data_IF_397052814910
#
_entry.id   IF_397052814910
#
_cell.length_a   1.000
_cell.length_b   1.000
_cell.length_c   1.000
_cell.angle_alpha   90.00
_cell.angle_beta   90.00
_cell.angle_gamma   90.00
#
_symmetry.space_group_name_H-M   'P 1'
#
loop_
_entity.id
_entity.type
_entity.pdbx_description
1 polymer ?
#
# COMPACT_ATOMS: atom_id res chain seq x y z
N UNK A 27 0.38 -3.88 -31.59
CA UNK A 27 0.44 -2.89 -30.52
C UNK A 27 -0.05 -3.48 -29.20
N UNK A 28 0.70 -4.45 -28.68
CA UNK A 28 0.36 -5.07 -27.40
C UNK A 28 1.02 -4.39 -26.22
N UNK A 29 2.31 -4.05 -26.34
CA UNK A 29 3.03 -3.38 -25.25
C UNK A 29 2.52 -1.96 -25.01
N UNK A 30 2.10 -1.25 -26.05
CA UNK A 30 1.62 0.11 -25.92
C UNK A 30 0.29 0.22 -25.19
N UNK A 31 -0.59 -0.76 -25.34
CA UNK A 31 -1.88 -0.75 -24.66
C UNK A 31 -1.78 -1.13 -23.19
N UNK A 32 -0.88 -2.04 -22.82
CA UNK A 32 -0.65 -2.35 -21.41
C UNK A 32 -0.14 -1.15 -20.62
N UNK A 33 0.80 -0.38 -21.18
CA UNK A 33 1.27 0.83 -20.53
C UNK A 33 0.18 1.90 -20.45
N UNK A 34 -0.64 2.05 -21.51
CA UNK A 34 -1.74 3.00 -21.47
C UNK A 34 -2.75 2.62 -20.39
N UNK A 35 -3.08 1.33 -20.28
CA UNK A 35 -3.97 0.90 -19.21
C UNK A 35 -3.35 1.03 -17.83
N UNK A 36 -2.06 0.76 -17.68
CA UNK A 36 -1.41 0.94 -16.40
C UNK A 36 -1.42 2.38 -15.95
N UNK A 37 -1.22 3.29 -16.89
CA UNK A 37 -1.31 4.72 -16.56
C UNK A 37 -2.72 5.11 -16.20
N UNK A 38 -3.70 4.74 -17.05
CA UNK A 38 -5.08 5.21 -16.89
C UNK A 38 -5.90 4.20 -16.09
N UNK A 39 -5.32 3.79 -14.96
CA UNK A 39 -6.04 2.97 -14.00
C UNK A 39 -5.69 3.40 -12.58
N UNK A 40 -4.88 4.45 -12.48
CA UNK A 40 -4.36 4.93 -11.20
C UNK A 40 -4.79 6.35 -10.89
N UNK A 41 -5.63 6.95 -11.73
CA UNK A 41 -5.85 8.40 -11.67
C UNK A 41 -6.66 8.75 -10.42
N UNK A 42 -7.93 8.38 -10.40
CA UNK A 42 -8.79 8.60 -9.24
C UNK A 42 -8.53 9.93 -8.54
N UNK A 43 -8.73 11.07 -9.20
CA UNK A 43 -8.40 12.35 -8.55
C UNK A 43 -9.28 12.63 -7.34
N UNK A 44 -8.70 12.55 -6.14
CA UNK A 44 -9.47 12.74 -4.93
C UNK A 44 -9.41 11.56 -4.00
N UNK A 45 -8.41 10.70 -4.18
CA UNK A 45 -8.16 9.59 -3.27
C UNK A 45 -7.37 10.04 -2.04
N UNK A 46 -6.71 11.18 -2.13
CA UNK A 46 -5.95 11.74 -1.02
C UNK A 46 -6.78 12.66 -0.13
N UNK A 47 -7.96 13.06 -0.58
CA UNK A 47 -8.85 13.93 0.17
C UNK A 47 -10.10 13.21 0.67
N UNK A 48 -10.11 11.88 0.72
CA UNK A 48 -11.28 11.17 1.25
C UNK A 48 -11.50 11.50 2.72
N UNK A 49 -10.42 11.45 3.51
CA UNK A 49 -10.57 11.75 4.94
C UNK A 49 -10.96 13.20 5.18
N UNK A 50 -10.37 14.20 4.52
CA UNK A 50 -10.92 15.57 4.63
C UNK A 50 -12.36 15.67 4.18
N UNK A 51 -12.79 14.87 3.20
CA UNK A 51 -14.16 14.89 2.74
C UNK A 51 -15.13 14.35 3.78
N UNK A 52 -14.79 13.24 4.44
CA UNK A 52 -15.64 12.70 5.49
C UNK A 52 -15.71 13.65 6.68
N UNK A 53 -14.58 14.20 7.09
CA UNK A 53 -14.53 15.15 8.20
C UNK A 53 -14.66 16.57 7.65
N UNK A 54 -15.86 16.87 7.19
CA UNK A 54 -16.13 18.16 6.58
C UNK A 54 -17.58 18.56 6.71
N UNK A 55 -17.94 19.69 6.09
CA UNK A 55 -19.32 20.19 6.16
C UNK A 55 -20.31 19.49 5.24
N UNK A 56 -19.93 18.37 4.64
CA UNK A 56 -20.81 17.62 3.75
C UNK A 56 -21.26 16.30 4.37
N UNK A 57 -20.33 15.47 4.83
CA UNK A 57 -20.69 14.21 5.46
C UNK A 57 -20.97 14.36 6.95
N UNK A 58 -20.31 15.33 7.61
CA UNK A 58 -20.51 15.64 9.02
C UNK A 58 -20.26 14.40 9.89
N UNK A 59 -19.04 13.89 9.77
CA UNK A 59 -18.54 12.81 10.61
C UNK A 59 -17.56 13.37 11.63
N UNK A 60 -17.55 12.77 12.80
CA UNK A 60 -16.62 13.14 13.86
C UNK A 60 -15.36 12.27 13.77
N UNK A 61 -14.26 12.80 14.28
CA UNK A 61 -13.00 12.08 14.24
C UNK A 61 -13.03 10.78 15.03
N UNK A 62 -13.72 10.74 16.17
CA UNK A 62 -13.89 9.50 16.91
C UNK A 62 -14.63 8.47 16.09
N UNK A 63 -15.77 8.86 15.51
CA UNK A 63 -16.53 7.99 14.62
C UNK A 63 -15.62 7.44 13.53
N UNK A 64 -15.06 8.34 12.71
CA UNK A 64 -14.26 7.95 11.57
C UNK A 64 -13.20 6.96 12.02
N UNK A 65 -12.30 7.41 12.91
CA UNK A 65 -11.19 6.56 13.30
C UNK A 65 -11.69 5.23 13.85
N UNK A 66 -12.32 5.27 15.03
CA UNK A 66 -12.58 4.05 15.80
C UNK A 66 -13.54 3.10 15.11
N UNK A 67 -14.57 3.61 14.42
CA UNK A 67 -15.54 2.71 13.82
C UNK A 67 -15.16 2.36 12.39
N UNK A 68 -14.87 3.36 11.56
CA UNK A 68 -14.70 3.10 10.14
C UNK A 68 -13.33 2.49 9.82
N UNK A 69 -12.25 3.00 10.42
CA UNK A 69 -10.95 2.61 9.87
C UNK A 69 -10.55 1.16 10.20
N UNK A 70 -10.87 0.63 11.38
CA UNK A 70 -10.59 -0.80 11.61
C UNK A 70 -11.22 -1.73 10.60
N UNK A 71 -12.39 -1.40 10.06
CA UNK A 71 -13.08 -2.24 9.10
C UNK A 71 -12.22 -2.50 7.86
N UNK A 72 -11.27 -1.63 7.56
CA UNK A 72 -10.39 -1.85 6.43
C UNK A 72 -9.53 -3.10 6.62
N UNK A 73 -8.99 -3.29 7.83
CA UNK A 73 -8.07 -4.40 8.06
C UNK A 73 -8.78 -5.75 8.06
N UNK A 74 -9.91 -5.84 8.75
CA UNK A 74 -10.67 -7.10 8.77
C UNK A 74 -11.11 -7.47 7.36
N UNK A 75 -11.63 -6.49 6.62
CA UNK A 75 -12.07 -6.74 5.25
C UNK A 75 -10.90 -7.13 4.38
N UNK A 76 -9.73 -6.50 4.59
CA UNK A 76 -8.55 -6.84 3.82
C UNK A 76 -8.15 -8.29 4.01
N UNK A 77 -8.12 -8.75 5.26
CA UNK A 77 -7.83 -10.16 5.53
C UNK A 77 -8.84 -11.06 4.82
N UNK A 78 -10.13 -10.75 5.03
CA UNK A 78 -11.21 -11.60 4.57
C UNK A 78 -11.21 -11.72 3.05
N UNK A 79 -10.91 -10.64 2.33
CA UNK A 79 -10.93 -10.70 0.88
C UNK A 79 -9.60 -11.22 0.35
N UNK A 80 -8.51 -10.92 1.05
CA UNK A 80 -7.18 -11.32 0.64
C UNK A 80 -7.06 -12.83 0.53
N UNK A 81 -7.60 -13.55 1.52
CA UNK A 81 -7.47 -15.00 1.51
C UNK A 81 -8.09 -15.63 0.26
N UNK A 82 -9.35 -15.30 -0.15
CA UNK A 82 -9.86 -15.85 -1.41
C UNK A 82 -9.19 -15.33 -2.68
N UNK A 83 -9.04 -14.01 -2.79
CA UNK A 83 -8.76 -13.37 -4.09
C UNK A 83 -7.44 -13.82 -4.71
N UNK A 84 -6.48 -14.29 -3.92
CA UNK A 84 -5.23 -14.79 -4.48
C UNK A 84 -5.43 -16.06 -5.29
N UNK A 85 -6.38 -16.91 -4.91
CA UNK A 85 -6.68 -18.13 -5.65
C UNK A 85 -7.67 -17.92 -6.78
N UNK A 86 -8.47 -16.85 -6.73
CA UNK A 86 -9.42 -16.54 -7.77
C UNK A 86 -8.78 -15.78 -8.93
N UNK A 87 -7.56 -15.28 -8.75
CA UNK A 87 -6.80 -14.67 -9.82
C UNK A 87 -6.09 -15.69 -10.69
N UNK A 88 -5.60 -16.78 -10.09
CA UNK A 88 -5.07 -17.89 -10.86
C UNK A 88 -6.13 -18.55 -11.72
N UNK A 89 -7.21 -19.00 -11.09
CA UNK A 89 -8.24 -19.79 -11.74
C UNK A 89 -8.88 -19.06 -12.91
N UNK A 90 -9.36 -17.84 -12.66
CA UNK A 90 -10.10 -17.08 -13.65
C UNK A 90 -9.21 -16.34 -14.64
N UNK A 91 -7.89 -16.30 -14.40
CA UNK A 91 -6.96 -15.45 -15.14
C UNK A 91 -7.27 -13.98 -14.87
N UNK A 92 -6.29 -13.11 -15.10
CA UNK A 92 -6.26 -11.81 -14.43
C UNK A 92 -7.30 -10.83 -14.97
N UNK A 93 -7.87 -11.08 -16.15
CA UNK A 93 -8.80 -10.12 -16.72
C UNK A 93 -10.09 -9.98 -15.89
N UNK A 94 -10.76 -11.06 -15.45
CA UNK A 94 -11.89 -10.89 -14.53
C UNK A 94 -11.52 -10.15 -13.25
N UNK A 95 -10.33 -10.39 -12.71
CA UNK A 95 -9.95 -9.74 -11.46
C UNK A 95 -9.72 -8.25 -11.68
N UNK A 96 -9.15 -7.86 -12.82
CA UNK A 96 -8.98 -6.43 -13.10
C UNK A 96 -10.33 -5.76 -13.33
N UNK A 97 -11.27 -6.45 -13.99
CA UNK A 97 -12.63 -5.92 -14.10
C UNK A 97 -13.26 -5.76 -12.72
N UNK A 98 -13.07 -6.74 -11.84
CA UNK A 98 -13.61 -6.66 -10.49
C UNK A 98 -13.00 -5.49 -9.73
N UNK A 99 -11.70 -5.24 -9.91
CA UNK A 99 -11.05 -4.11 -9.25
C UNK A 99 -11.63 -2.79 -9.73
N UNK A 100 -11.84 -2.66 -11.05
CA UNK A 100 -12.45 -1.45 -11.57
C UNK A 100 -13.86 -1.23 -11.02
N UNK A 101 -14.66 -2.29 -11.01
CA UNK A 101 -16.02 -2.17 -10.48
C UNK A 101 -16.02 -1.88 -8.98
N UNK A 102 -15.04 -2.40 -8.25
CA UNK A 102 -14.93 -2.10 -6.83
C UNK A 102 -14.58 -0.63 -6.60
N UNK A 103 -13.70 -0.07 -7.43
CA UNK A 103 -13.43 1.37 -7.33
C UNK A 103 -14.67 2.19 -7.64
N UNK A 104 -15.44 1.78 -8.65
CA UNK A 104 -16.69 2.46 -8.97
C UNK A 104 -17.65 2.39 -7.78
N UNK A 105 -17.72 1.23 -7.13
CA UNK A 105 -18.58 1.09 -5.95
C UNK A 105 -18.12 1.99 -4.81
N UNK A 106 -16.80 2.08 -4.61
CA UNK A 106 -16.26 2.94 -3.56
C UNK A 106 -16.66 4.39 -3.80
N UNK A 107 -16.49 4.87 -5.03
CA UNK A 107 -16.83 6.27 -5.30
C UNK A 107 -18.32 6.51 -5.46
N UNK A 108 -19.13 5.46 -5.61
CA UNK A 108 -20.58 5.64 -5.53
C UNK A 108 -21.08 5.67 -4.09
N UNK A 109 -20.44 4.91 -3.20
CA UNK A 109 -20.77 5.00 -1.78
C UNK A 109 -20.24 6.29 -1.15
N UNK A 110 -19.14 6.83 -1.66
CA UNK A 110 -18.64 8.11 -1.15
C UNK A 110 -19.63 9.24 -1.39
N UNK A 111 -20.10 9.40 -2.63
CA UNK A 111 -21.02 10.49 -2.95
C UNK A 111 -22.41 10.22 -2.39
N UNK A 112 -22.91 9.01 -2.56
CA UNK A 112 -24.22 8.62 -2.07
C UNK A 112 -24.04 7.84 -0.77
N UNK A 113 -24.43 8.43 0.34
CA UNK A 113 -24.26 7.77 1.62
C UNK A 113 -24.07 8.74 2.76
N UNK A 114 -24.75 8.49 3.88
CA UNK A 114 -24.72 9.40 5.02
C UNK A 114 -24.62 8.67 6.35
N UNK A 115 -24.45 7.36 6.36
CA UNK A 115 -24.41 6.57 7.58
C UNK A 115 -23.00 6.05 7.82
N UNK A 116 -22.85 5.24 8.86
CA UNK A 116 -21.56 4.61 9.14
C UNK A 116 -21.44 3.26 8.44
N UNK A 117 -22.54 2.52 8.32
CA UNK A 117 -22.51 1.25 7.61
C UNK A 117 -22.15 1.44 6.14
N UNK A 118 -22.58 2.54 5.54
CA UNK A 118 -22.19 2.84 4.16
C UNK A 118 -20.68 3.02 4.06
N UNK A 119 -20.07 3.70 5.03
CA UNK A 119 -18.63 3.90 5.00
C UNK A 119 -17.88 2.60 5.28
N UNK A 120 -18.47 1.71 6.09
CA UNK A 120 -17.85 0.40 6.29
C UNK A 120 -17.94 -0.47 5.03
N UNK A 121 -19.03 -0.36 4.28
CA UNK A 121 -19.09 -1.00 2.96
C UNK A 121 -18.05 -0.40 2.02
N UNK A 122 -17.88 0.92 2.06
CA UNK A 122 -16.83 1.56 1.28
C UNK A 122 -15.46 1.01 1.62
N UNK A 123 -15.18 0.81 2.90
CA UNK A 123 -13.92 0.21 3.34
C UNK A 123 -13.78 -1.25 2.91
N UNK A 124 -14.87 -2.01 2.88
CA UNK A 124 -14.81 -3.38 2.37
C UNK A 124 -14.44 -3.40 0.88
N UNK A 125 -15.09 -2.55 0.08
CA UNK A 125 -14.77 -2.50 -1.34
C UNK A 125 -13.34 -2.00 -1.57
N UNK A 126 -12.90 -1.01 -0.80
CA UNK A 126 -11.53 -0.52 -0.92
C UNK A 126 -10.53 -1.62 -0.57
N UNK A 127 -10.84 -2.43 0.44
CA UNK A 127 -9.97 -3.56 0.77
C UNK A 127 -9.95 -4.58 -0.36
N UNK A 128 -11.08 -4.76 -1.04
CA UNK A 128 -11.09 -5.62 -2.23
C UNK A 128 -10.13 -5.10 -3.28
N UNK A 129 -10.13 -3.78 -3.51
CA UNK A 129 -9.21 -3.19 -4.48
C UNK A 129 -7.75 -3.41 -4.06
N UNK A 130 -7.44 -3.18 -2.79
CA UNK A 130 -6.07 -3.40 -2.32
C UNK A 130 -5.65 -4.85 -2.47
N UNK A 131 -6.55 -5.79 -2.17
CA UNK A 131 -6.22 -7.20 -2.32
C UNK A 131 -6.00 -7.59 -3.77
N UNK A 132 -6.80 -7.02 -4.69
CA UNK A 132 -6.64 -7.33 -6.10
C UNK A 132 -5.50 -6.57 -6.76
N UNK A 133 -4.91 -5.59 -6.07
CA UNK A 133 -3.81 -4.80 -6.61
C UNK A 133 -2.55 -5.62 -6.88
N UNK A 134 -2.57 -6.92 -6.57
CA UNK A 134 -1.37 -7.74 -6.71
C UNK A 134 -1.47 -8.65 -7.93
N UNK A 135 -2.22 -8.21 -8.94
CA UNK A 135 -2.47 -9.02 -10.12
C UNK A 135 -1.81 -8.52 -11.39
N UNK A 136 -1.47 -7.23 -11.46
CA UNK A 136 -0.96 -6.65 -12.71
C UNK A 136 0.43 -7.17 -13.05
N UNK A 137 1.28 -7.37 -12.04
CA UNK A 137 2.62 -7.91 -12.29
C UNK A 137 2.55 -9.33 -12.86
N UNK A 138 1.77 -10.19 -12.22
CA UNK A 138 1.61 -11.55 -12.71
C UNK A 138 0.85 -11.58 -14.04
N UNK A 139 -0.14 -10.69 -14.19
CA UNK A 139 -0.72 -10.42 -15.50
C UNK A 139 0.37 -10.30 -16.55
N UNK A 140 1.27 -9.33 -16.39
CA UNK A 140 2.27 -9.06 -17.42
C UNK A 140 3.20 -10.25 -17.61
N UNK A 141 3.62 -10.86 -16.51
CA UNK A 141 4.53 -12.00 -16.58
C UNK A 141 3.97 -13.12 -17.43
N UNK A 142 2.71 -13.49 -17.18
CA UNK A 142 2.12 -14.60 -17.92
C UNK A 142 1.72 -14.17 -19.33
N UNK A 143 1.55 -12.86 -19.56
CA UNK A 143 1.12 -12.39 -20.87
C UNK A 143 2.26 -12.31 -21.89
N UNK A 144 3.33 -11.59 -21.54
CA UNK A 144 4.21 -11.03 -22.57
C UNK A 144 4.80 -12.10 -23.47
N UNK A 145 5.63 -13.01 -22.92
CA UNK A 145 6.54 -13.97 -23.57
C UNK A 145 7.92 -13.88 -22.92
N UNK A 146 8.64 -14.99 -22.79
CA UNK A 146 10.02 -14.94 -22.30
C UNK A 146 10.94 -14.24 -23.28
N UNK A 147 12.09 -13.80 -22.74
CA UNK A 147 13.10 -13.05 -23.47
C UNK A 147 12.57 -11.70 -23.93
N UNK A 148 11.37 -11.35 -23.46
CA UNK A 148 10.77 -10.05 -23.75
C UNK A 148 10.14 -9.53 -22.46
N UNK A 149 10.18 -10.34 -21.40
CA UNK A 149 9.42 -10.03 -20.19
C UNK A 149 10.01 -8.84 -19.46
N UNK A 150 11.34 -8.79 -19.31
CA UNK A 150 11.96 -7.75 -18.51
C UNK A 150 11.74 -6.35 -19.05
N UNK A 151 11.88 -6.15 -20.36
CA UNK A 151 11.68 -4.82 -20.94
C UNK A 151 10.24 -4.34 -20.75
N UNK A 152 9.26 -5.20 -21.04
CA UNK A 152 7.85 -4.83 -20.88
C UNK A 152 7.47 -4.62 -19.42
N UNK A 153 8.02 -5.42 -18.51
CA UNK A 153 7.83 -5.20 -17.08
C UNK A 153 8.42 -3.88 -16.61
N UNK A 154 9.61 -3.51 -17.08
CA UNK A 154 10.20 -2.23 -16.74
C UNK A 154 9.40 -1.06 -17.29
N UNK A 155 8.85 -1.23 -18.49
CA UNK A 155 8.00 -0.18 -19.04
C UNK A 155 6.73 0.03 -18.21
N UNK A 156 6.07 -1.07 -17.82
CA UNK A 156 4.84 -1.00 -17.06
C UNK A 156 5.05 -0.56 -15.62
N UNK A 157 6.18 -0.91 -15.01
CA UNK A 157 6.49 -0.40 -13.68
C UNK A 157 6.71 1.10 -13.67
N UNK A 158 7.25 1.66 -14.77
CA UNK A 158 7.38 3.09 -14.92
C UNK A 158 6.06 3.77 -15.24
N UNK A 159 5.20 3.14 -16.05
CA UNK A 159 3.89 3.69 -16.34
C UNK A 159 2.99 3.80 -15.12
N UNK A 160 2.99 2.78 -14.26
CA UNK A 160 2.14 2.81 -13.06
C UNK A 160 2.57 3.94 -12.13
N UNK A 161 3.88 4.09 -11.92
CA UNK A 161 4.38 5.15 -11.05
C UNK A 161 4.05 6.53 -11.59
N UNK A 162 4.19 6.74 -12.90
CA UNK A 162 3.79 8.00 -13.51
C UNK A 162 2.30 8.26 -13.38
N UNK A 163 1.46 7.24 -13.55
CA UNK A 163 0.03 7.40 -13.34
C UNK A 163 -0.30 7.81 -11.92
N UNK A 164 0.32 7.15 -10.94
CA UNK A 164 0.09 7.49 -9.55
C UNK A 164 0.55 8.90 -9.21
N UNK A 165 1.73 9.32 -9.70
CA UNK A 165 2.20 10.69 -9.50
C UNK A 165 1.29 11.73 -10.15
N UNK A 166 0.89 11.50 -11.40
CA UNK A 166 -0.01 12.42 -12.09
C UNK A 166 -1.35 12.50 -11.37
N UNK A 167 -1.81 11.40 -10.78
CA UNK A 167 -3.06 11.41 -10.04
C UNK A 167 -3.05 12.45 -8.92
N UNK A 168 -2.03 12.39 -8.06
CA UNK A 168 -1.95 13.31 -6.94
C UNK A 168 -1.67 14.73 -7.39
N UNK A 169 -0.82 14.90 -8.42
CA UNK A 169 -0.54 16.24 -8.91
C UNK A 169 -1.82 16.88 -9.47
N UNK A 170 -2.62 16.12 -10.24
CA UNK A 170 -3.88 16.62 -10.74
C UNK A 170 -4.87 16.92 -9.63
N UNK A 171 -4.95 16.07 -8.61
CA UNK A 171 -5.84 16.34 -7.49
C UNK A 171 -5.49 17.64 -6.78
N UNK A 172 -4.21 17.83 -6.46
CA UNK A 172 -3.78 19.04 -5.77
C UNK A 172 -3.86 20.27 -6.66
N UNK A 173 -3.63 20.16 -7.96
CA UNK A 173 -3.79 21.28 -8.87
C UNK A 173 -5.25 21.64 -9.11
N UNK A 174 -6.15 20.66 -9.00
CA UNK A 174 -7.59 20.92 -9.11
C UNK A 174 -8.22 21.33 -7.80
N UNK A 175 -7.53 21.19 -6.67
CA UNK A 175 -8.05 21.64 -5.38
C UNK A 175 -7.65 23.08 -5.11
N UNK A 176 -6.38 23.40 -5.38
CA UNK A 176 -5.82 24.69 -4.98
C UNK A 176 -5.94 25.74 -6.08
N UNK A 177 -5.35 25.47 -7.26
CA UNK A 177 -5.34 26.44 -8.34
C UNK A 177 -6.75 26.68 -8.84
N UNK A 178 -7.47 25.60 -9.11
CA UNK A 178 -8.90 25.69 -9.41
C UNK A 178 -9.71 25.41 -8.17
N UNK A 179 -10.58 26.35 -7.80
CA UNK A 179 -11.31 26.28 -6.54
C UNK A 179 -12.61 25.51 -6.74
N UNK A 180 -12.49 24.21 -6.94
CA UNK A 180 -13.65 23.32 -6.92
C UNK A 180 -13.74 22.69 -5.53
N UNK A 181 -14.94 22.23 -5.19
CA UNK A 181 -15.19 21.66 -3.88
C UNK A 181 -14.75 20.19 -3.88
N UNK A 182 -14.95 19.49 -2.76
CA UNK A 182 -14.65 18.07 -2.66
C UNK A 182 -15.72 17.19 -3.28
N UNK A 183 -16.89 17.74 -3.61
CA UNK A 183 -17.93 16.96 -4.27
C UNK A 183 -17.59 16.73 -5.74
N UNK A 184 -17.06 17.76 -6.42
CA UNK A 184 -16.79 17.64 -7.85
C UNK A 184 -15.55 16.81 -8.13
N UNK A 185 -14.59 16.77 -7.20
CA UNK A 185 -13.48 15.85 -7.35
C UNK A 185 -13.96 14.41 -7.43
N UNK A 186 -14.96 14.05 -6.64
CA UNK A 186 -15.47 12.68 -6.68
C UNK A 186 -16.18 12.40 -7.99
N UNK A 187 -16.86 13.40 -8.57
CA UNK A 187 -17.49 13.20 -9.87
C UNK A 187 -16.44 13.01 -10.97
N UNK A 188 -15.37 13.80 -10.93
CA UNK A 188 -14.29 13.64 -11.90
C UNK A 188 -13.63 12.27 -11.73
N UNK A 189 -13.43 11.85 -10.47
CA UNK A 189 -12.90 10.51 -10.21
C UNK A 189 -13.82 9.43 -10.74
N UNK A 190 -15.13 9.61 -10.60
CA UNK A 190 -16.08 8.62 -11.12
C UNK A 190 -16.00 8.54 -12.63
N UNK A 191 -15.86 9.68 -13.31
CA UNK A 191 -15.69 9.67 -14.76
C UNK A 191 -14.43 8.92 -15.17
N UNK A 192 -13.32 9.19 -14.48
CA UNK A 192 -12.07 8.49 -14.78
C UNK A 192 -12.19 7.00 -14.51
N UNK A 193 -12.88 6.63 -13.43
CA UNK A 193 -13.04 5.21 -13.10
C UNK A 193 -13.89 4.49 -14.15
N UNK A 194 -14.96 5.15 -14.62
CA UNK A 194 -15.76 4.55 -15.69
C UNK A 194 -14.93 4.37 -16.96
N UNK A 195 -14.10 5.37 -17.30
CA UNK A 195 -13.24 5.24 -18.47
C UNK A 195 -12.25 4.08 -18.29
N UNK A 196 -11.73 3.92 -17.08
CA UNK A 196 -10.81 2.81 -16.81
C UNK A 196 -11.51 1.47 -16.96
N UNK A 197 -12.74 1.35 -16.46
CA UNK A 197 -13.48 0.09 -16.61
C UNK A 197 -13.75 -0.20 -18.07
N UNK A 198 -14.01 0.84 -18.87
CA UNK A 198 -14.18 0.63 -20.31
C UNK A 198 -12.88 0.14 -20.93
N UNK A 199 -11.75 0.72 -20.54
CA UNK A 199 -10.46 0.28 -21.09
C UNK A 199 -10.08 -1.09 -20.58
N UNK A 200 -10.74 -1.58 -19.54
CA UNK A 200 -10.36 -2.83 -18.88
C UNK A 200 -10.71 -4.08 -19.67
N UNK A 201 -11.02 -3.93 -20.96
CA UNK A 201 -11.28 -5.11 -21.79
C UNK A 201 -10.02 -5.97 -21.92
N UNK A 202 -8.99 -5.46 -22.60
CA UNK A 202 -7.71 -6.12 -22.91
C UNK A 202 -7.75 -7.63 -23.14
N UNK A 203 -6.57 -8.25 -23.20
CA UNK A 203 -6.41 -9.59 -23.76
C UNK A 203 -6.29 -10.64 -22.67
N UNK A 204 -6.79 -11.85 -22.95
CA UNK A 204 -6.77 -12.97 -22.00
C UNK A 204 -6.02 -14.16 -22.61
N UNK A 205 -5.48 -15.01 -21.75
CA UNK A 205 -4.57 -16.10 -22.11
C UNK A 205 -5.24 -17.42 -22.45
N UNK A 206 -4.45 -18.42 -22.90
CA UNK A 206 -4.90 -19.82 -22.77
C UNK A 206 -4.29 -20.53 -21.57
N UNK A 207 -3.33 -19.91 -20.89
CA UNK A 207 -2.59 -20.57 -19.81
C UNK A 207 -2.04 -19.53 -18.84
N UNK A 208 -1.88 -19.94 -17.58
CA UNK A 208 -1.14 -19.13 -16.61
C UNK A 208 0.30 -19.61 -16.42
N UNK A 209 0.52 -20.92 -16.45
CA UNK A 209 1.80 -21.56 -16.15
C UNK A 209 2.13 -21.46 -14.66
N UNK A 210 1.24 -20.84 -13.89
CA UNK A 210 1.38 -20.82 -12.44
C UNK A 210 0.16 -21.48 -11.81
N UNK A 211 0.38 -22.57 -11.08
CA UNK A 211 -0.61 -23.19 -10.22
C UNK A 211 -1.68 -23.95 -11.00
N UNK A 212 -2.74 -23.27 -11.41
CA UNK A 212 -3.93 -23.97 -11.89
C UNK A 212 -3.97 -24.05 -13.42
N UNK A 213 -3.84 -22.91 -14.10
CA UNK A 213 -3.94 -22.86 -15.55
C UNK A 213 -2.57 -23.10 -16.17
N UNK A 214 -1.97 -24.23 -15.79
CA UNK A 214 -0.70 -24.66 -16.39
C UNK A 214 -0.97 -25.58 -17.56
N UNK A 215 0.07 -26.23 -18.08
CA UNK A 215 -0.10 -27.22 -19.13
C UNK A 215 0.45 -28.57 -18.70
N UNK A 216 1.44 -28.56 -17.81
CA UNK A 216 2.06 -29.78 -17.30
C UNK A 216 2.58 -30.67 -18.42
N UNK A 250 6.40 -28.47 -10.02
CA UNK A 250 6.78 -29.55 -9.12
C UNK A 250 7.58 -28.99 -7.95
N UNK A 251 8.86 -28.70 -8.19
CA UNK A 251 9.75 -28.10 -7.20
C UNK A 251 9.92 -29.03 -6.01
N UNK A 252 10.35 -30.27 -6.33
CA UNK A 252 10.52 -31.38 -5.38
C UNK A 252 9.29 -31.53 -4.50
N UNK A 253 8.12 -31.50 -5.14
CA UNK A 253 6.91 -30.93 -4.58
C UNK A 253 7.30 -29.58 -3.98
N UNK A 254 6.54 -28.50 -4.17
CA UNK A 254 7.21 -27.22 -3.99
C UNK A 254 7.51 -27.08 -2.51
N UNK A 255 7.87 -28.20 -1.98
CA UNK A 255 7.79 -28.55 -0.56
C UNK A 255 9.12 -29.00 -0.01
N UNK A 256 9.75 -30.01 -0.64
CA UNK A 256 11.19 -30.01 -0.51
C UNK A 256 11.73 -28.71 -1.06
N UNK A 257 10.98 -28.07 -1.98
CA UNK A 257 11.44 -26.76 -2.44
C UNK A 257 11.48 -25.74 -1.31
N UNK A 258 10.34 -25.43 -0.67
CA UNK A 258 10.43 -24.38 0.34
C UNK A 258 11.14 -24.86 1.60
N UNK A 259 11.31 -26.16 1.81
CA UNK A 259 12.19 -26.60 2.87
C UNK A 259 13.63 -26.20 2.64
N UNK A 260 14.16 -26.55 1.46
CA UNK A 260 15.51 -26.13 1.11
C UNK A 260 15.60 -24.60 1.09
N UNK A 261 14.49 -23.93 0.77
CA UNK A 261 14.49 -22.47 0.75
C UNK A 261 14.60 -21.90 2.16
N UNK A 262 13.79 -22.41 3.08
CA UNK A 262 13.78 -21.94 4.46
C UNK A 262 15.09 -22.28 5.16
N UNK A 263 15.83 -23.25 4.64
CA UNK A 263 17.18 -23.48 5.14
C UNK A 263 18.18 -22.47 4.60
N UNK A 264 17.90 -21.18 4.76
CA UNK A 264 18.78 -20.10 4.31
C UNK A 264 18.74 -18.97 5.33
N UNK A 265 19.88 -18.51 5.84
CA UNK A 265 19.87 -17.44 6.86
C UNK A 265 19.25 -16.14 6.38
N UNK A 266 19.40 -15.78 5.11
CA UNK A 266 18.94 -14.50 4.59
C UNK A 266 17.47 -14.49 4.23
N UNK A 267 16.82 -15.65 4.18
CA UNK A 267 15.38 -15.71 3.90
C UNK A 267 14.54 -15.64 5.16
N UNK A 268 15.11 -15.98 6.31
CA UNK A 268 14.41 -15.93 7.60
C UNK A 268 14.68 -14.61 8.31
N UNK A 269 15.41 -13.72 7.65
CA UNK A 269 15.80 -12.43 8.24
C UNK A 269 14.95 -11.32 7.64
N UNK A 270 14.68 -11.41 6.35
CA UNK A 270 13.90 -10.38 5.67
C UNK A 270 12.41 -10.71 5.66
N UNK A 271 12.05 -11.96 5.92
CA UNK A 271 10.63 -12.31 6.01
C UNK A 271 10.00 -11.75 7.28
N UNK A 272 10.70 -11.87 8.42
CA UNK A 272 10.21 -11.29 9.66
C UNK A 272 10.17 -9.77 9.57
N UNK A 273 11.18 -9.16 8.94
CA UNK A 273 11.15 -7.73 8.66
C UNK A 273 9.89 -7.39 7.88
N UNK A 274 9.67 -8.10 6.78
CA UNK A 274 8.48 -7.92 5.95
C UNK A 274 7.24 -7.88 6.84
N UNK A 275 7.00 -8.97 7.57
CA UNK A 275 5.80 -9.10 8.38
C UNK A 275 5.62 -7.92 9.32
N UNK A 276 6.56 -7.74 10.25
CA UNK A 276 6.32 -6.81 11.35
C UNK A 276 6.42 -5.35 10.89
N UNK A 277 7.46 -5.02 10.12
CA UNK A 277 7.61 -3.63 9.70
C UNK A 277 6.56 -3.22 8.68
N UNK A 278 6.12 -4.13 7.80
CA UNK A 278 5.01 -3.78 6.92
C UNK A 278 3.72 -3.59 7.70
N UNK A 279 3.48 -4.40 8.73
CA UNK A 279 2.31 -4.17 9.58
C UNK A 279 2.33 -2.76 10.17
N UNK A 280 3.45 -2.38 10.78
CA UNK A 280 3.53 -1.05 11.37
C UNK A 280 3.42 0.06 10.34
N UNK A 281 4.09 -0.11 9.20
CA UNK A 281 4.04 0.87 8.13
C UNK A 281 2.62 1.10 7.65
N UNK A 282 1.87 0.02 7.44
CA UNK A 282 0.53 0.18 6.91
C UNK A 282 -0.43 0.74 7.95
N UNK A 283 -0.21 0.43 9.23
CA UNK A 283 -1.00 1.07 10.27
C UNK A 283 -0.80 2.59 10.26
N UNK A 284 0.47 3.03 10.19
CA UNK A 284 0.76 4.46 10.18
C UNK A 284 0.17 5.11 8.93
N UNK A 285 0.31 4.45 7.78
CA UNK A 285 -0.21 5.00 6.53
C UNK A 285 -1.72 5.14 6.58
N UNK A 286 -2.41 4.12 7.14
CA UNK A 286 -3.86 4.19 7.26
C UNK A 286 -4.33 5.31 8.17
N UNK A 287 -3.64 5.55 9.30
CA UNK A 287 -4.14 6.50 10.27
C UNK A 287 -3.49 7.88 10.17
N UNK A 288 -2.62 8.10 9.19
CA UNK A 288 -1.93 9.39 9.15
C UNK A 288 -2.85 10.56 8.81
N UNK A 289 -3.78 10.39 7.86
CA UNK A 289 -4.62 11.49 7.41
C UNK A 289 -5.58 12.01 8.46
N UNK A 290 -5.91 11.19 9.48
CA UNK A 290 -6.77 11.63 10.57
C UNK A 290 -5.98 12.46 11.59
N UNK A 291 -4.66 12.47 11.49
CA UNK A 291 -3.81 13.26 12.36
C UNK A 291 -3.51 14.66 11.81
N UNK A 292 -3.47 14.82 10.49
CA UNK A 292 -3.31 16.15 9.89
C UNK A 292 -4.55 17.00 10.03
N UNK A 293 -5.69 16.41 10.36
CA UNK A 293 -6.91 17.16 10.63
C UNK A 293 -6.93 17.64 12.08
N UNK A 294 -6.41 16.83 13.00
CA UNK A 294 -6.31 17.24 14.39
C UNK A 294 -5.42 18.46 14.54
N UNK A 295 -4.30 18.48 13.80
CA UNK A 295 -3.37 19.60 13.88
C UNK A 295 -3.98 20.86 13.29
N UNK A 296 -4.57 20.74 12.11
CA UNK A 296 -5.08 21.90 11.37
C UNK A 296 -6.49 21.63 10.86
N UNK A 297 -7.52 21.93 11.65
CA UNK A 297 -8.92 21.70 11.23
C UNK A 297 -9.45 22.78 10.29
N UNK A 298 -8.90 22.84 9.08
CA UNK A 298 -9.33 23.83 8.09
C UNK A 298 -10.57 23.35 7.35
N UNK A 299 -11.58 24.22 7.29
CA UNK A 299 -12.78 23.96 6.52
C UNK A 299 -12.68 24.50 5.10
N UNK A 300 -11.53 25.07 4.74
CA UNK A 300 -11.29 25.60 3.41
C UNK A 300 -10.54 24.56 2.59
N UNK A 301 -11.15 24.12 1.49
CA UNK A 301 -10.58 23.07 0.64
C UNK A 301 -9.69 23.73 -0.41
N UNK A 302 -8.78 24.59 0.05
CA UNK A 302 -7.79 25.18 -0.83
C UNK A 302 -6.45 25.27 -0.12
N UNK A 303 -6.39 24.78 1.10
CA UNK A 303 -5.18 24.80 1.92
C UNK A 303 -4.94 23.44 2.53
N UNK A 304 -5.38 22.40 1.83
CA UNK A 304 -5.16 21.01 2.24
C UNK A 304 -4.22 20.41 1.22
N UNK A 305 -3.02 20.07 1.64
CA UNK A 305 -1.97 19.60 0.73
C UNK A 305 -1.70 18.11 0.82
N UNK A 306 -2.74 17.30 1.00
CA UNK A 306 -2.59 15.86 1.01
C UNK A 306 -2.11 15.35 -0.34
N UNK A 307 -2.65 15.91 -1.42
CA UNK A 307 -2.21 15.50 -2.75
C UNK A 307 -0.74 15.81 -3.00
N UNK A 308 -0.30 17.01 -2.61
CA UNK A 308 1.11 17.38 -2.76
C UNK A 308 1.99 16.48 -1.90
N UNK A 309 1.55 16.17 -0.67
CA UNK A 309 2.34 15.28 0.19
C UNK A 309 2.47 13.89 -0.42
N UNK A 310 1.38 13.35 -0.98
CA UNK A 310 1.45 12.04 -1.59
C UNK A 310 2.28 12.04 -2.87
N UNK A 311 2.19 13.12 -3.65
CA UNK A 311 3.03 13.23 -4.85
C UNK A 311 4.50 13.28 -4.49
N UNK A 312 4.86 14.04 -3.44
CA UNK A 312 6.23 14.08 -2.97
C UNK A 312 6.68 12.73 -2.43
N UNK A 313 5.82 12.03 -1.70
CA UNK A 313 6.13 10.69 -1.21
C UNK A 313 6.40 9.70 -2.33
N UNK A 314 5.59 9.74 -3.40
CA UNK A 314 5.82 8.90 -4.56
C UNK A 314 7.14 9.19 -5.26
N UNK A 315 7.51 10.47 -5.42
CA UNK A 315 8.79 10.81 -6.01
C UNK A 315 9.95 10.34 -5.13
N UNK A 316 9.86 10.57 -3.82
CA UNK A 316 10.93 10.15 -2.92
C UNK A 316 11.07 8.63 -2.87
N UNK A 317 9.97 7.89 -2.86
CA UNK A 317 10.07 6.44 -2.95
C UNK A 317 10.73 5.93 -4.20
N UNK A 318 10.41 6.52 -5.36
CA UNK A 318 11.07 6.16 -6.61
C UNK A 318 12.54 6.53 -6.64
N UNK A 319 12.93 7.67 -6.06
CA UNK A 319 14.34 8.00 -5.96
C UNK A 319 15.08 7.06 -5.01
N UNK A 320 14.46 6.69 -3.89
CA UNK A 320 15.12 5.86 -2.89
C UNK A 320 15.20 4.39 -3.32
N UNK A 321 14.20 3.89 -4.03
CA UNK A 321 14.27 2.53 -4.57
C UNK A 321 15.32 2.39 -5.65
N UNK A 322 15.50 3.41 -6.49
CA UNK A 322 16.58 3.39 -7.46
C UNK A 322 17.95 3.42 -6.78
N UNK A 323 18.08 4.21 -5.71
CA UNK A 323 19.33 4.25 -4.96
C UNK A 323 19.64 2.92 -4.28
N UNK A 324 18.63 2.21 -3.80
CA UNK A 324 18.81 0.88 -3.22
C UNK A 324 18.77 -0.20 -4.28
N UNK A 325 19.55 0.01 -5.34
CA UNK A 325 19.70 -0.98 -6.39
C UNK A 325 21.17 -1.30 -6.56
N UNK A 326 22.02 -0.39 -6.09
CA UNK A 326 23.45 -0.64 -6.05
C UNK A 326 23.84 -1.46 -4.83
N UNK A 327 23.42 -1.05 -3.64
CA UNK A 327 23.69 -1.81 -2.44
C UNK A 327 22.57 -2.81 -2.16
N UNK A 328 22.59 -3.93 -2.87
CA UNK A 328 21.73 -5.07 -2.57
C UNK A 328 22.45 -6.40 -2.71
N UNK A 329 23.49 -6.46 -3.53
CA UNK A 329 24.42 -7.59 -3.51
C UNK A 329 25.65 -7.31 -2.65
N UNK A 330 26.11 -6.06 -2.57
CA UNK A 330 27.01 -5.58 -1.55
C UNK A 330 26.13 -5.03 -0.42
N UNK A 331 26.77 -4.56 0.65
CA UNK A 331 26.05 -4.01 1.79
C UNK A 331 25.06 -5.00 2.38
N UNK A 332 25.20 -6.29 2.07
CA UNK A 332 24.42 -7.32 2.75
C UNK A 332 25.44 -8.28 3.34
N UNK A 333 26.07 -7.83 4.42
CA UNK A 333 26.81 -8.63 5.38
C UNK A 333 26.49 -7.96 6.70
N UNK A 334 25.76 -6.84 6.60
CA UNK A 334 25.31 -6.03 7.71
C UNK A 334 23.83 -5.76 7.47
N UNK A 335 23.09 -6.80 7.09
CA UNK A 335 21.68 -6.70 6.77
C UNK A 335 20.81 -6.63 8.02
N UNK A 336 21.43 -6.46 9.18
CA UNK A 336 20.72 -6.18 10.43
C UNK A 336 21.09 -4.85 11.02
N UNK A 337 22.24 -4.28 10.63
CA UNK A 337 22.55 -2.91 10.99
C UNK A 337 21.73 -1.93 10.15
N UNK A 338 21.52 -2.25 8.88
CA UNK A 338 20.66 -1.45 8.02
C UNK A 338 19.23 -1.41 8.55
N UNK A 339 18.69 -2.57 8.90
CA UNK A 339 17.33 -2.65 9.42
C UNK A 339 17.22 -1.88 10.73
N UNK A 340 18.22 -2.04 11.60
CA UNK A 340 18.22 -1.33 12.88
C UNK A 340 18.21 0.19 12.66
N UNK A 341 19.08 0.68 11.78
CA UNK A 341 19.13 2.12 11.53
C UNK A 341 17.86 2.67 10.93
N UNK A 342 17.33 1.99 9.91
CA UNK A 342 16.13 2.48 9.25
C UNK A 342 14.94 2.41 10.20
N UNK A 343 14.84 1.36 11.01
CA UNK A 343 13.73 1.25 11.94
C UNK A 343 13.84 2.26 13.07
N UNK A 344 15.06 2.59 13.51
CA UNK A 344 15.22 3.66 14.48
C UNK A 344 14.81 5.01 13.89
N UNK A 345 15.15 5.26 12.63
CA UNK A 345 14.69 6.48 11.98
C UNK A 345 13.17 6.53 11.88
N UNK A 346 12.54 5.40 11.52
CA UNK A 346 11.09 5.35 11.46
C UNK A 346 10.46 5.55 12.83
N UNK A 347 11.05 5.00 13.89
CA UNK A 347 10.60 5.25 15.25
C UNK A 347 10.72 6.71 15.65
N UNK A 348 11.81 7.38 15.27
CA UNK A 348 11.99 8.78 15.56
C UNK A 348 11.16 9.72 14.72
N UNK A 349 10.63 9.27 13.58
CA UNK A 349 9.73 10.07 12.77
C UNK A 349 8.27 9.99 13.20
N UNK A 350 7.79 8.81 13.61
CA UNK A 350 6.45 8.70 14.17
C UNK A 350 6.31 9.41 15.50
N UNK A 351 7.40 9.53 16.26
CA UNK A 351 7.42 10.40 17.43
C UNK A 351 7.25 11.87 17.09
N UNK A 352 7.91 12.35 16.04
CA UNK A 352 7.72 13.71 15.57
C UNK A 352 6.29 13.93 15.11
N UNK A 353 5.72 12.95 14.41
CA UNK A 353 4.31 13.04 14.02
C UNK A 353 3.39 13.11 15.23
N UNK A 354 3.67 12.30 16.24
CA UNK A 354 2.83 12.24 17.44
C UNK A 354 3.10 13.38 18.41
N UNK A 355 4.12 14.20 18.19
CA UNK A 355 4.48 15.28 19.11
C UNK A 355 4.50 16.61 18.35
N UNK A 356 3.45 16.86 17.57
CA UNK A 356 3.28 18.12 16.86
C UNK A 356 1.84 18.57 17.05
N UNK A 357 1.66 19.71 17.73
CA UNK A 357 0.33 20.19 18.08
C UNK A 357 -0.02 21.55 17.51
N UNK A 358 0.96 22.42 17.27
CA UNK A 358 0.67 23.74 16.75
C UNK A 358 0.11 23.66 15.33
N UNK A 359 -0.98 24.39 15.05
CA UNK A 359 -1.52 24.40 13.69
C UNK A 359 -0.59 25.04 12.66
N UNK A 360 0.41 25.80 13.09
CA UNK A 360 1.34 26.46 12.18
C UNK A 360 2.60 25.64 11.93
N UNK A 361 2.65 24.42 12.46
CA UNK A 361 3.78 23.52 12.27
C UNK A 361 3.36 22.30 11.47
N UNK A 362 2.39 22.50 10.56
CA UNK A 362 1.92 21.42 9.72
C UNK A 362 2.93 21.06 8.65
N UNK A 363 3.86 21.95 8.32
CA UNK A 363 4.90 21.65 7.35
C UNK A 363 5.83 20.55 7.82
N UNK A 364 5.98 20.37 9.14
CA UNK A 364 6.73 19.25 9.69
C UNK A 364 5.97 17.93 9.62
N UNK A 365 4.65 17.95 9.74
CA UNK A 365 3.85 16.74 9.62
C UNK A 365 3.76 16.24 8.20
N UNK A 366 3.72 17.14 7.21
CA UNK A 366 3.77 16.73 5.81
C UNK A 366 5.13 16.18 5.44
N UNK A 367 6.21 16.72 6.01
CA UNK A 367 7.56 16.35 5.66
C UNK A 367 8.10 15.17 6.47
N UNK A 368 7.48 14.85 7.61
CA UNK A 368 7.85 13.67 8.37
C UNK A 368 7.14 12.42 7.89
N UNK A 369 6.13 12.55 7.04
CA UNK A 369 5.50 11.42 6.37
C UNK A 369 6.18 11.10 5.05
N UNK A 370 6.67 12.13 4.35
CA UNK A 370 7.40 11.92 3.11
C UNK A 370 8.69 11.13 3.35
N UNK A 371 9.43 11.46 4.40
CA UNK A 371 10.63 10.72 4.77
C UNK A 371 10.33 9.36 5.38
N UNK A 372 9.16 9.19 6.01
CA UNK A 372 8.77 7.90 6.55
C UNK A 372 8.45 6.89 5.47
N UNK A 373 7.79 7.33 4.38
CA UNK A 373 7.55 6.43 3.26
C UNK A 373 8.82 6.21 2.45
N UNK A 374 9.67 7.24 2.35
CA UNK A 374 10.91 7.08 1.60
C UNK A 374 11.87 6.10 2.24
N UNK A 375 11.90 6.06 3.57
CA UNK A 375 12.79 5.15 4.29
C UNK A 375 12.31 3.70 4.26
N UNK A 376 11.01 3.46 4.10
CA UNK A 376 10.49 2.12 3.93
C UNK A 376 10.71 1.56 2.54
N UNK A 377 10.61 2.41 1.52
CA UNK A 377 10.88 1.99 0.14
C UNK A 377 12.34 1.76 -0.13
N UNK A 378 13.23 2.10 0.81
CA UNK A 378 14.64 1.77 0.67
C UNK A 378 14.87 0.26 0.80
N UNK A 379 14.23 -0.37 1.77
CA UNK A 379 14.51 -1.78 2.08
C UNK A 379 13.61 -2.76 1.35
N UNK A 380 12.56 -2.30 0.67
CA UNK A 380 11.69 -3.20 -0.08
C UNK A 380 12.47 -3.85 -1.24
N UNK A 381 13.20 -3.11 -2.07
CA UNK A 381 14.04 -3.78 -3.09
C UNK A 381 15.10 -4.69 -2.51
N UNK A 382 15.70 -4.32 -1.37
CA UNK A 382 16.68 -5.19 -0.74
C UNK A 382 16.06 -6.44 -0.12
N UNK A 383 14.90 -6.31 0.53
CA UNK A 383 14.22 -7.48 1.07
C UNK A 383 13.75 -8.42 -0.04
N UNK A 384 13.19 -7.86 -1.11
CA UNK A 384 12.69 -8.67 -2.20
C UNK A 384 13.80 -9.46 -2.88
N UNK A 385 14.94 -8.82 -3.13
CA UNK A 385 16.05 -9.51 -3.77
C UNK A 385 16.61 -10.65 -2.92
N UNK A 386 16.72 -10.44 -1.59
CA UNK A 386 17.29 -11.46 -0.72
C UNK A 386 16.31 -12.58 -0.44
N UNK A 387 15.01 -12.27 -0.32
CA UNK A 387 14.01 -13.32 -0.16
C UNK A 387 13.95 -14.19 -1.41
N UNK A 388 13.81 -13.54 -2.57
CA UNK A 388 13.71 -14.24 -3.86
C UNK A 388 15.07 -14.17 -4.56
N UNK A 389 15.97 -15.05 -4.13
CA UNK A 389 17.29 -15.15 -4.74
C UNK A 389 17.64 -16.54 -5.20
N UNK A 390 17.22 -17.58 -4.48
CA UNK A 390 17.40 -18.96 -4.91
C UNK A 390 16.06 -19.64 -5.15
N UNK A 391 14.98 -18.87 -5.25
CA UNK A 391 13.64 -19.40 -5.46
C UNK A 391 13.31 -19.42 -6.94
N UNK A 392 12.40 -20.33 -7.29
CA UNK A 392 11.82 -20.33 -8.64
C UNK A 392 10.70 -19.31 -8.68
N UNK A 393 10.12 -19.08 -9.86
CA UNK A 393 9.05 -18.11 -9.99
C UNK A 393 7.73 -18.58 -9.38
N UNK A 394 7.52 -19.90 -9.29
CA UNK A 394 6.29 -20.43 -8.72
C UNK A 394 6.31 -20.41 -7.20
N UNK A 395 7.48 -20.52 -6.58
CA UNK A 395 7.57 -20.50 -5.13
C UNK A 395 7.72 -19.10 -4.55
N UNK A 396 8.34 -18.17 -5.27
CA UNK A 396 8.44 -16.81 -4.77
C UNK A 396 7.08 -16.14 -4.63
N UNK A 397 6.18 -16.38 -5.59
CA UNK A 397 4.82 -15.86 -5.49
C UNK A 397 4.06 -16.41 -4.29
N UNK A 398 4.34 -17.64 -3.89
CA UNK A 398 3.74 -18.22 -2.68
C UNK A 398 4.37 -17.69 -1.41
N UNK A 399 5.69 -17.51 -1.38
CA UNK A 399 6.36 -16.96 -0.20
C UNK A 399 5.93 -15.52 0.04
N UNK A 400 5.84 -14.71 -1.02
CA UNK A 400 5.42 -13.32 -0.90
C UNK A 400 3.95 -13.18 -0.55
N UNK A 401 3.16 -14.25 -0.69
CA UNK A 401 1.77 -14.22 -0.29
C UNK A 401 1.61 -14.67 1.15
N UNK A 402 2.42 -15.67 1.55
CA UNK A 402 2.49 -16.08 2.94
C UNK A 402 2.98 -14.97 3.85
N UNK A 403 3.98 -14.20 3.42
CA UNK A 403 4.42 -13.05 4.20
C UNK A 403 3.33 -12.00 4.33
N UNK A 404 2.61 -11.70 3.26
CA UNK A 404 1.53 -10.73 3.29
C UNK A 404 0.38 -11.17 4.18
N UNK A 405 0.01 -12.45 4.16
CA UNK A 405 -1.03 -12.96 5.05
C UNK A 405 -0.65 -12.79 6.52
N UNK A 406 0.58 -13.12 6.88
CA UNK A 406 1.05 -12.99 8.25
C UNK A 406 1.19 -11.54 8.69
N UNK A 407 1.57 -10.64 7.79
CA UNK A 407 1.56 -9.21 8.11
C UNK A 407 0.16 -8.68 8.39
N UNK A 408 -0.83 -9.07 7.59
CA UNK A 408 -2.22 -8.70 7.82
C UNK A 408 -2.80 -9.29 9.10
N UNK A 409 -2.39 -10.50 9.49
CA UNK A 409 -2.83 -11.03 10.77
C UNK A 409 -2.37 -10.13 11.92
N UNK A 410 -1.10 -9.70 11.91
CA UNK A 410 -0.58 -8.82 12.94
C UNK A 410 -1.28 -7.47 12.90
N UNK A 411 -1.51 -6.94 11.71
CA UNK A 411 -2.27 -5.69 11.58
C UNK A 411 -3.64 -5.81 12.21
N UNK A 412 -4.34 -6.91 11.94
CA UNK A 412 -5.68 -7.10 12.49
C UNK A 412 -5.65 -7.18 14.01
N UNK A 413 -4.67 -7.92 14.56
CA UNK A 413 -4.57 -8.05 16.00
C UNK A 413 -4.35 -6.69 16.66
N UNK A 414 -3.36 -5.94 16.14
CA UNK A 414 -3.05 -4.63 16.73
C UNK A 414 -4.23 -3.68 16.58
N UNK A 415 -4.88 -3.69 15.42
CA UNK A 415 -6.02 -2.82 15.17
C UNK A 415 -7.15 -3.10 16.14
N UNK A 416 -7.47 -4.38 16.34
CA UNK A 416 -8.52 -4.73 17.27
C UNK A 416 -8.17 -4.30 18.69
N UNK A 417 -6.92 -4.54 19.11
CA UNK A 417 -6.54 -4.21 20.48
C UNK A 417 -6.59 -2.70 20.72
N UNK A 418 -6.06 -1.92 19.77
CA UNK A 418 -5.87 -0.50 20.01
C UNK A 418 -7.02 0.36 19.50
N UNK A 419 -7.32 0.27 18.21
CA UNK A 419 -8.15 1.26 17.54
C UNK A 419 -9.64 1.01 17.62
N UNK A 420 -10.09 -0.25 17.62
CA UNK A 420 -11.50 -0.55 17.56
C UNK A 420 -12.20 -0.16 18.87
N UNK A 421 -13.49 0.17 18.76
CA UNK A 421 -14.29 0.50 19.94
C UNK A 421 -14.54 -0.70 20.83
N UNK A 422 -14.34 -1.92 20.33
CA UNK A 422 -14.48 -3.14 21.11
C UNK A 422 -13.14 -3.57 21.68
N UNK A 423 -12.19 -2.64 21.71
CA UNK A 423 -10.91 -2.83 22.34
C UNK A 423 -10.60 -1.66 23.26
N UNK A 424 -9.42 -1.06 23.10
CA UNK A 424 -9.08 0.12 23.89
C UNK A 424 -9.76 1.38 23.39
N UNK A 425 -9.89 1.56 22.09
CA UNK A 425 -10.52 2.74 21.53
C UNK A 425 -9.76 4.01 21.83
N UNK A 426 -8.53 4.11 21.32
CA UNK A 426 -7.61 5.18 21.63
C UNK A 426 -7.61 6.24 20.52
N UNK A 427 -7.42 7.52 20.89
CA UNK A 427 -7.31 8.56 19.86
C UNK A 427 -6.07 8.38 18.99
N UNK A 428 -5.92 9.25 17.98
CA UNK A 428 -4.85 9.05 17.00
C UNK A 428 -3.48 9.30 17.61
N UNK A 429 -3.35 10.31 18.48
CA UNK A 429 -2.04 10.62 19.05
C UNK A 429 -1.52 9.49 19.95
N UNK A 430 -2.39 8.91 20.78
CA UNK A 430 -1.96 7.78 21.60
C UNK A 430 -1.59 6.58 20.73
N UNK A 431 -2.34 6.37 19.65
CA UNK A 431 -2.00 5.30 18.72
C UNK A 431 -0.62 5.52 18.11
N UNK A 432 -0.31 6.76 17.72
CA UNK A 432 1.00 7.04 17.14
C UNK A 432 2.12 6.91 18.17
N UNK A 433 1.84 7.24 19.43
CA UNK A 433 2.81 6.98 20.50
C UNK A 433 3.11 5.48 20.61
N UNK A 434 2.06 4.66 20.61
CA UNK A 434 2.27 3.22 20.69
C UNK A 434 3.01 2.70 19.45
N UNK A 435 2.74 3.29 18.28
CA UNK A 435 3.43 2.88 17.07
C UNK A 435 4.93 3.22 17.15
N UNK A 436 5.25 4.39 17.69
CA UNK A 436 6.65 4.75 17.87
C UNK A 436 7.34 3.80 18.85
N UNK A 437 6.64 3.41 19.92
CA UNK A 437 7.22 2.45 20.85
C UNK A 437 7.44 1.10 20.16
N UNK A 438 6.49 0.68 19.33
CA UNK A 438 6.62 -0.55 18.54
C UNK A 438 7.88 -0.53 17.69
N UNK A 439 8.05 0.55 16.92
CA UNK A 439 9.22 0.66 16.04
C UNK A 439 10.51 0.69 16.86
N UNK A 440 10.49 1.36 18.02
CA UNK A 440 11.66 1.38 18.88
C UNK A 440 12.02 -0.03 19.36
N UNK A 441 11.01 -0.82 19.73
CA UNK A 441 11.28 -2.19 20.18
C UNK A 441 11.90 -3.01 19.07
N UNK A 442 11.36 -2.89 17.84
CA UNK A 442 11.95 -3.62 16.72
C UNK A 442 13.38 -3.19 16.46
N UNK A 443 13.64 -1.88 16.53
CA UNK A 443 15.00 -1.37 16.30
C UNK A 443 15.96 -1.90 17.36
N UNK A 444 15.53 -1.93 18.63
CA UNK A 444 16.38 -2.45 19.69
C UNK A 444 16.68 -3.94 19.47
N UNK A 445 15.67 -4.72 19.09
CA UNK A 445 15.88 -6.13 18.85
C UNK A 445 16.88 -6.35 17.72
N UNK A 446 16.71 -5.60 16.62
CA UNK A 446 17.61 -5.77 15.48
C UNK A 446 19.03 -5.31 15.80
N UNK A 447 19.18 -4.20 16.55
CA UNK A 447 20.51 -3.76 16.95
C UNK A 447 21.19 -4.78 17.85
N UNK A 448 20.43 -5.39 18.77
CA UNK A 448 21.02 -6.42 19.61
C UNK A 448 21.45 -7.64 18.80
N UNK A 449 20.64 -8.03 17.82
CA UNK A 449 21.05 -9.13 16.95
C UNK A 449 22.31 -8.82 16.16
N UNK A 450 22.39 -7.60 15.62
CA UNK A 450 23.57 -7.19 14.87
C UNK A 450 24.81 -7.17 15.76
N UNK A 451 24.66 -6.69 16.99
CA UNK A 451 25.78 -6.70 17.94
C UNK A 451 26.20 -8.12 18.27
N UNK A 452 25.23 -9.02 18.43
CA UNK A 452 25.56 -10.43 18.67
C UNK A 452 26.31 -11.03 17.48
N UNK A 453 26.04 -10.53 16.27
CA UNK A 453 26.79 -10.99 15.11
C UNK A 453 28.27 -10.60 15.18
N UNK A 454 28.62 -9.64 16.04
CA UNK A 454 30.00 -9.23 16.19
C UNK A 454 30.51 -9.32 17.62
#
# INVERSE_FOLDING_TARGET
MVPSSPAVEKQVPVEPGPDPELRSWRHLVCYLCFYGFMAQIRPGESFITPYLLGPDKNFTREQVTNEITPVLSYSYLAVLVPVFLLTDYLRYTPVLLLQGLSFVSVWLLLLLGHSVAHMQLMELFYSVTMAARIAYSSYIFSLVRPARYQRVAGYSRAAVLLGVFTSSVLGQLLVTVGRVSFSTLNYISLAFLTFSVVLALFLKRPKRSLFFNRDDRGRCETSASELERMNPGPGGKLGHALRVACGDSVLARMLRELGDSLRRPQLRLWSLWWVFNSAGYYLVVYYVHILWNEVDPTTNSARVYNGAADAASTLLGAITSFAAGFVKIRWARWSKLLIAGVTATQAGLVFLLAHTRHPSSIWLCYAAFVLFRGSYQFLVPIATFQIASSLSKELCALVFGVNTFFATIVKTIITFIVSDVRGLGLPVRKQFQLYSVYFLILSIIYFLGAMLDGLRHCQRGHHPRQPPAQGLRSAAEEKAAQALSVQDKGLGGLQPAQSPPLSPEDSLGAVGPASLEQRQSDPYLAQAPAPQAAEFLSPVTTPSPCTLCSAQASGPEAADETCPQLAVHPPGVSKLGLQCLPSDGVQNVNQ
#
